data_IF_993502395035
#
_entry.id   IF_993502395035
#
_cell.length_a   1.000
_cell.length_b   1.000
_cell.length_c   1.000
_cell.angle_alpha   90.00
_cell.angle_beta   90.00
_cell.angle_gamma   90.00
#
_symmetry.space_group_name_H-M   'P 1'
#
loop_
_entity.id
_entity.type
_entity.pdbx_description
1 polymer ?
2 non-polymer ?
3 non-polymer ?
4 non-polymer ?
5 water ?
#
# COMPACT_ATOMS: atom_id res chain seq x y z
N UNK A 1 4.09 -5.36 -25.45
CA UNK A 1 5.06 -5.16 -24.33
C UNK A 1 6.05 -6.32 -24.24
N UNK A 2 7.28 -6.08 -23.71
CA UNK A 2 8.19 -7.21 -23.51
C UNK A 2 7.86 -7.97 -22.22
N UNK A 3 8.72 -8.93 -21.83
CA UNK A 3 8.50 -9.73 -20.63
C UNK A 3 8.61 -8.80 -19.41
N UNK A 4 7.96 -9.18 -18.29
CA UNK A 4 7.99 -8.32 -17.12
C UNK A 4 9.38 -7.89 -16.66
N UNK A 5 10.32 -8.82 -16.57
CA UNK A 5 11.64 -8.46 -16.08
C UNK A 5 12.38 -7.50 -17.02
N UNK A 6 12.22 -7.71 -18.33
CA UNK A 6 12.79 -6.79 -19.33
C UNK A 6 12.16 -5.41 -19.19
N UNK A 7 10.85 -5.37 -18.99
CA UNK A 7 10.19 -4.08 -18.83
C UNK A 7 10.66 -3.36 -17.55
N UNK A 8 10.81 -4.10 -16.45
CA UNK A 8 11.31 -3.47 -15.22
C UNK A 8 12.68 -2.84 -15.44
N UNK A 9 13.56 -3.55 -16.15
CA UNK A 9 14.88 -3.04 -16.42
C UNK A 9 14.82 -1.80 -17.28
N UNK A 10 13.97 -1.84 -18.31
CA UNK A 10 13.77 -0.67 -19.14
C UNK A 10 13.28 0.53 -18.36
N UNK A 11 12.39 0.31 -17.39
CA UNK A 11 11.94 1.39 -16.54
C UNK A 11 13.09 2.01 -15.74
N UNK A 12 14.02 1.22 -15.19
CA UNK A 12 15.19 1.80 -14.51
C UNK A 12 16.04 2.64 -15.47
N UNK A 13 16.27 2.12 -16.68
CA UNK A 13 17.07 2.84 -17.65
C UNK A 13 16.40 4.17 -18.01
N UNK A 14 15.08 4.14 -18.22
CA UNK A 14 14.38 5.37 -18.61
C UNK A 14 14.29 6.37 -17.48
N UNK A 15 14.04 5.89 -16.26
CA UNK A 15 13.84 6.79 -15.11
C UNK A 15 15.14 7.22 -14.42
N UNK A 16 16.21 6.48 -14.65
CA UNK A 16 17.45 6.65 -13.87
C UNK A 16 17.24 6.38 -12.38
N UNK A 17 16.22 5.60 -12.05
CA UNK A 17 15.92 5.29 -10.65
C UNK A 17 15.95 3.80 -10.41
N UNK A 18 15.81 3.45 -9.12
CA UNK A 18 15.69 2.06 -8.70
C UNK A 18 14.20 1.68 -8.68
N UNK A 19 13.90 0.52 -9.25
CA UNK A 19 12.60 -0.11 -9.16
C UNK A 19 12.74 -1.34 -8.26
N UNK A 20 11.74 -1.56 -7.42
CA UNK A 20 11.66 -2.81 -6.65
C UNK A 20 10.33 -3.45 -6.93
N UNK A 21 10.31 -4.75 -7.17
CA UNK A 21 9.06 -5.37 -7.57
C UNK A 21 8.96 -6.80 -7.10
N UNK A 22 7.76 -7.18 -6.65
CA UNK A 22 7.41 -8.59 -6.48
C UNK A 22 6.05 -8.85 -7.07
N UNK A 23 5.92 -10.03 -7.67
CA UNK A 23 4.66 -10.59 -8.14
C UNK A 23 4.52 -11.93 -7.42
N UNK A 24 3.42 -12.12 -6.70
CA UNK A 24 3.28 -13.27 -5.81
C UNK A 24 1.85 -13.82 -5.89
N UNK A 25 1.69 -15.14 -5.96
CA UNK A 25 0.37 -15.74 -5.90
C UNK A 25 -0.26 -15.43 -4.53
N UNK A 26 -1.46 -14.86 -4.50
CA UNK A 26 -2.09 -14.49 -3.24
C UNK A 26 -2.39 -15.73 -2.38
N UNK A 27 -2.96 -16.76 -3.01
CA UNK A 27 -3.37 -17.93 -2.24
C UNK A 27 -2.18 -18.69 -1.66
N UNK A 28 -1.08 -18.82 -2.40
CA UNK A 28 0.01 -19.70 -1.93
C UNK A 28 1.28 -19.00 -1.49
N UNK A 29 1.50 -17.76 -1.93
CA UNK A 29 2.77 -17.13 -1.67
C UNK A 29 3.85 -17.43 -2.68
N UNK A 30 3.56 -18.21 -3.73
CA UNK A 30 4.55 -18.45 -4.80
C UNK A 30 5.05 -17.11 -5.32
N UNK A 31 6.36 -16.93 -5.34
CA UNK A 31 6.96 -15.72 -5.94
C UNK A 31 7.23 -15.98 -7.40
N UNK A 32 6.69 -15.14 -8.27
CA UNK A 32 6.82 -15.25 -9.74
C UNK A 32 7.87 -14.35 -10.36
N UNK A 33 7.81 -13.04 -10.12
CA UNK A 33 8.85 -12.11 -10.41
C UNK A 33 9.39 -11.50 -9.12
N UNK A 34 10.70 -11.29 -9.14
CA UNK A 34 11.35 -10.59 -8.09
C UNK A 34 12.38 -9.72 -8.78
N UNK A 35 12.49 -8.51 -8.28
CA UNK A 35 13.54 -7.60 -8.76
C UNK A 35 13.82 -6.61 -7.64
N UNK A 36 15.06 -6.61 -7.17
CA UNK A 36 15.48 -5.80 -6.02
C UNK A 36 14.54 -6.05 -4.85
N UNK A 37 14.09 -7.30 -4.68
CA UNK A 37 13.00 -7.55 -3.77
C UNK A 37 13.42 -7.51 -2.30
N UNK A 38 14.72 -7.51 -2.01
CA UNK A 38 15.23 -7.37 -0.66
C UNK A 38 15.87 -6.01 -0.44
N UNK A 39 15.70 -5.08 -1.38
CA UNK A 39 16.21 -3.72 -1.21
C UNK A 39 15.14 -2.85 -0.57
N UNK A 40 15.57 -1.82 0.14
CA UNK A 40 14.67 -0.94 0.87
C UNK A 40 14.13 0.19 0.00
N UNK A 41 12.83 0.44 0.17
CA UNK A 41 12.12 1.54 -0.48
C UNK A 41 11.22 2.23 0.53
N UNK A 42 11.06 3.56 0.42
CA UNK A 42 10.04 4.24 1.25
C UNK A 42 8.65 3.66 0.96
N UNK A 43 7.90 3.31 2.00
CA UNK A 43 6.52 2.89 1.83
C UNK A 43 5.58 3.95 1.38
N UNK A 44 5.83 5.20 1.83
CA UNK A 44 4.89 6.28 1.57
C UNK A 44 3.49 5.87 2.05
N UNK A 45 2.46 6.31 1.36
CA UNK A 45 1.09 6.07 1.82
C UNK A 45 0.66 4.61 1.73
N UNK A 46 1.49 3.74 1.12
CA UNK A 46 1.16 2.31 1.15
C UNK A 46 1.13 1.78 2.58
N UNK A 47 1.76 2.48 3.54
CA UNK A 47 1.73 2.03 4.93
C UNK A 47 0.29 1.98 5.47
N UNK A 48 -0.62 2.75 4.88
CA UNK A 48 -1.98 2.85 5.40
C UNK A 48 -2.70 1.51 5.40
N UNK A 49 -2.35 0.61 4.48
CA UNK A 49 -2.95 -0.71 4.49
C UNK A 49 -2.50 -1.51 5.73
N UNK A 50 -1.20 -1.52 6.00
CA UNK A 50 -0.70 -2.24 7.17
C UNK A 50 -1.25 -1.63 8.48
N UNK A 51 -1.33 -0.30 8.52
CA UNK A 51 -1.94 0.39 9.63
C UNK A 51 -3.32 -0.17 9.94
N UNK A 52 -4.18 -0.27 8.92
CA UNK A 52 -5.52 -0.75 9.17
C UNK A 52 -5.57 -2.25 9.45
N UNK A 53 -4.57 -3.02 9.01
CA UNK A 53 -4.42 -4.38 9.50
C UNK A 53 -4.24 -4.40 11.03
N UNK A 54 -3.39 -3.50 11.54
CA UNK A 54 -3.15 -3.39 12.99
C UNK A 54 -4.42 -2.99 13.74
N UNK A 55 -5.19 -2.08 13.16
CA UNK A 55 -6.49 -1.68 13.74
C UNK A 55 -7.44 -2.88 13.80
N UNK A 56 -7.52 -3.61 12.68
CA UNK A 56 -8.40 -4.77 12.65
C UNK A 56 -8.00 -5.83 13.65
N UNK A 57 -6.70 -6.01 13.86
CA UNK A 57 -6.24 -6.95 14.86
C UNK A 57 -6.73 -6.54 16.25
N UNK A 58 -6.72 -5.25 16.55
CA UNK A 58 -7.28 -4.79 17.82
C UNK A 58 -8.79 -5.04 17.90
N UNK A 59 -9.51 -4.83 16.80
CA UNK A 59 -10.94 -5.14 16.77
C UNK A 59 -11.18 -6.62 17.07
N UNK A 60 -10.44 -7.48 16.40
CA UNK A 60 -10.58 -8.92 16.60
C UNK A 60 -10.35 -9.28 18.06
N UNK A 61 -9.40 -8.62 18.70
CA UNK A 61 -9.03 -8.89 20.10
C UNK A 61 -10.02 -8.28 21.10
N UNK A 62 -11.00 -7.52 20.64
CA UNK A 62 -11.96 -6.87 21.53
C UNK A 62 -11.42 -5.59 22.13
N UNK A 63 -10.35 -5.05 21.58
CA UNK A 63 -9.72 -3.84 22.09
C UNK A 63 -10.10 -2.58 21.34
N UNK A 64 -10.85 -2.76 20.26
CA UNK A 64 -11.26 -1.66 19.39
C UNK A 64 -12.60 -2.07 18.76
N UNK A 65 -13.35 -1.08 18.30
CA UNK A 65 -14.56 -1.32 17.49
C UNK A 65 -14.50 -0.44 16.27
N UNK A 66 -14.83 -0.99 15.10
CA UNK A 66 -14.93 -0.13 13.92
C UNK A 66 -16.01 0.93 14.05
N UNK A 67 -17.01 0.68 14.91
CA UNK A 67 -18.06 1.65 15.13
C UNK A 67 -17.63 2.81 15.99
N UNK A 68 -16.56 2.67 16.77
CA UNK A 68 -16.25 3.68 17.79
C UNK A 68 -16.00 5.05 17.16
N UNK A 69 -16.71 6.07 17.64
CA UNK A 69 -16.56 7.39 17.06
C UNK A 69 -15.45 8.16 17.73
N UNK A 70 -14.54 8.69 16.92
CA UNK A 70 -13.45 9.53 17.41
C UNK A 70 -13.76 10.98 17.07
N UNK A 71 -13.83 11.86 18.09
CA UNK A 71 -14.13 13.32 17.91
C UNK A 71 -12.90 14.27 18.05
N UNK A 72 -12.25 14.63 16.96
CA UNK A 72 -10.95 15.26 16.89
C UNK A 72 -11.18 16.73 16.63
N UNK A 73 -10.08 17.47 16.61
CA UNK A 73 -10.10 18.93 16.55
C UNK A 73 -9.31 19.44 15.36
N UNK A 74 -9.56 20.68 14.97
CA UNK A 74 -8.91 21.20 13.78
C UNK A 74 -7.39 21.24 13.91
N UNK A 75 -6.91 21.50 15.13
CA UNK A 75 -5.45 21.50 15.39
C UNK A 75 -4.83 20.11 15.19
N UNK A 76 -5.64 19.05 15.16
CA UNK A 76 -5.15 17.71 14.89
C UNK A 76 -4.88 17.46 13.43
N UNK A 77 -5.44 18.28 12.53
CA UNK A 77 -5.34 17.99 11.11
C UNK A 77 -3.96 18.28 10.56
N UNK A 78 -3.54 17.44 9.62
CA UNK A 78 -2.32 17.61 8.85
C UNK A 78 -2.66 17.73 7.37
N UNK A 79 -1.64 18.00 6.56
CA UNK A 79 -1.82 18.20 5.14
C UNK A 79 -2.55 17.03 4.48
N UNK A 80 -3.60 17.37 3.75
CA UNK A 80 -4.41 16.50 2.91
C UNK A 80 -5.32 15.63 3.73
N UNK A 81 -6.49 16.19 4.00
CA UNK A 81 -7.49 15.60 4.87
C UNK A 81 -8.87 15.73 4.25
N UNK A 82 -9.05 15.20 3.02
CA UNK A 82 -10.26 15.48 2.28
C UNK A 82 -11.54 15.00 2.95
N UNK A 83 -11.46 13.92 3.71
CA UNK A 83 -12.63 13.43 4.41
C UNK A 83 -12.65 13.99 5.82
N UNK A 84 -11.55 13.86 6.54
CA UNK A 84 -11.54 14.22 7.94
C UNK A 84 -11.79 15.71 8.19
N UNK A 85 -11.41 16.57 7.27
CA UNK A 85 -11.66 17.99 7.48
C UNK A 85 -13.18 18.30 7.50
N UNK A 86 -14.00 17.40 6.96
CA UNK A 86 -15.45 17.61 6.89
C UNK A 86 -16.18 17.22 8.18
N UNK A 87 -15.49 16.64 9.16
CA UNK A 87 -16.13 16.01 10.32
C UNK A 87 -15.59 16.52 11.64
N UNK A 88 -15.19 17.80 11.66
CA UNK A 88 -14.79 18.39 12.92
C UNK A 88 -15.90 18.42 13.95
N UNK A 89 -17.13 18.64 13.50
CA UNK A 89 -18.26 18.75 14.42
C UNK A 89 -18.71 17.39 14.91
N UNK A 90 -18.76 16.39 14.01
CA UNK A 90 -19.45 15.13 14.30
C UNK A 90 -18.53 13.93 14.42
N UNK A 91 -17.23 14.07 14.14
CA UNK A 91 -16.31 12.96 14.31
C UNK A 91 -16.45 11.92 13.21
N UNK A 92 -15.62 10.89 13.28
CA UNK A 92 -15.64 9.78 12.34
C UNK A 92 -15.45 8.51 13.11
N UNK A 93 -16.08 7.42 12.66
CA UNK A 93 -15.79 6.13 13.28
C UNK A 93 -14.41 5.63 12.93
N UNK A 94 -13.92 4.66 13.70
CA UNK A 94 -12.64 4.04 13.40
C UNK A 94 -12.68 3.41 12.00
N UNK A 95 -13.77 2.72 11.68
CA UNK A 95 -13.92 2.17 10.33
C UNK A 95 -13.93 3.23 9.25
N UNK A 96 -14.64 4.34 9.48
CA UNK A 96 -14.63 5.44 8.51
C UNK A 96 -13.22 6.00 8.36
N UNK A 97 -12.47 6.08 9.46
CA UNK A 97 -11.10 6.57 9.38
C UNK A 97 -10.23 5.66 8.53
N UNK A 98 -10.36 4.34 8.71
CA UNK A 98 -9.63 3.43 7.83
C UNK A 98 -10.05 3.57 6.37
N UNK A 99 -11.36 3.69 6.13
CA UNK A 99 -11.79 3.90 4.74
C UNK A 99 -11.18 5.19 4.19
N UNK A 100 -11.15 6.27 4.98
CA UNK A 100 -10.63 7.51 4.47
C UNK A 100 -9.12 7.40 4.21
N UNK A 101 -8.41 6.74 5.12
CA UNK A 101 -6.97 6.55 4.99
C UNK A 101 -6.62 5.73 3.75
N UNK A 102 -7.30 4.60 3.58
CA UNK A 102 -6.97 3.71 2.47
C UNK A 102 -7.54 4.21 1.16
N UNK A 103 -8.80 4.62 1.14
CA UNK A 103 -9.48 4.90 -0.14
C UNK A 103 -9.29 6.31 -0.63
N UNK A 104 -8.90 7.23 0.26
CA UNK A 104 -8.71 8.64 -0.08
C UNK A 104 -7.29 9.13 0.29
N UNK A 105 -6.49 8.30 0.95
CA UNK A 105 -5.14 8.67 1.40
C UNK A 105 -5.20 9.82 2.40
N UNK A 106 -6.28 9.90 3.18
CA UNK A 106 -6.46 10.97 4.14
C UNK A 106 -5.43 10.88 5.26
N UNK A 107 -4.58 11.90 5.34
CA UNK A 107 -3.45 11.85 6.29
C UNK A 107 -3.83 12.04 7.75
N UNK A 108 -4.81 12.90 8.02
CA UNK A 108 -5.23 13.08 9.42
C UNK A 108 -5.90 11.80 9.89
N UNK A 109 -6.71 11.17 9.02
CA UNK A 109 -7.31 9.90 9.39
C UNK A 109 -6.23 8.91 9.76
N UNK A 110 -5.20 8.81 8.90
CA UNK A 110 -4.09 7.90 9.18
C UNK A 110 -3.42 8.19 10.53
N UNK A 111 -3.16 9.47 10.82
CA UNK A 111 -2.50 9.80 12.08
C UNK A 111 -3.36 9.50 13.29
N UNK A 112 -4.66 9.73 13.18
CA UNK A 112 -5.56 9.40 14.30
C UNK A 112 -5.50 7.89 14.58
N UNK A 113 -5.56 7.08 13.51
CA UNK A 113 -5.49 5.65 13.65
C UNK A 113 -4.12 5.22 14.18
N UNK A 114 -3.05 5.86 13.70
CA UNK A 114 -1.68 5.48 14.10
C UNK A 114 -1.48 5.65 15.58
N UNK A 115 -2.03 6.70 16.16
CA UNK A 115 -1.87 6.87 17.58
C UNK A 115 -2.58 5.73 18.32
N UNK A 116 -3.74 5.26 17.79
CA UNK A 116 -4.48 4.18 18.47
C UNK A 116 -3.72 2.85 18.56
N UNK A 117 -2.78 2.63 17.65
CA UNK A 117 -2.01 1.42 17.66
C UNK A 117 -0.65 1.63 18.31
N UNK A 118 -0.44 2.77 18.99
CA UNK A 118 0.84 3.05 19.64
C UNK A 118 1.84 3.80 18.80
N UNK A 119 1.38 4.54 17.78
CA UNK A 119 2.30 5.34 16.97
C UNK A 119 3.14 4.50 16.04
N UNK A 120 4.12 5.14 15.42
CA UNK A 120 5.06 4.41 14.57
C UNK A 120 5.71 3.21 15.24
N UNK A 121 6.08 3.35 16.51
CA UNK A 121 6.72 2.25 17.23
C UNK A 121 5.71 1.10 17.45
N UNK A 122 4.47 1.43 17.76
CA UNK A 122 3.43 0.42 17.92
C UNK A 122 3.14 -0.33 16.62
N UNK A 123 3.08 0.40 15.50
CA UNK A 123 2.83 -0.27 14.22
C UNK A 123 4.03 -1.19 13.87
N UNK A 124 5.24 -0.73 14.16
CA UNK A 124 6.41 -1.54 13.92
C UNK A 124 6.39 -2.81 14.78
N UNK A 125 5.97 -2.68 16.04
CA UNK A 125 5.82 -3.85 16.90
C UNK A 125 4.79 -4.83 16.35
N UNK A 126 3.70 -4.32 15.80
CA UNK A 126 2.71 -5.17 15.18
C UNK A 126 3.31 -5.95 14.00
N UNK A 127 4.10 -5.24 13.19
CA UNK A 127 4.77 -5.91 12.07
C UNK A 127 5.68 -7.06 12.58
N UNK A 128 6.45 -6.80 13.64
CA UNK A 128 7.26 -7.85 14.22
C UNK A 128 6.39 -9.01 14.72
N UNK A 129 5.23 -8.71 15.29
CA UNK A 129 4.33 -9.75 15.79
C UNK A 129 3.83 -10.67 14.70
N UNK A 130 3.69 -10.17 13.48
CA UNK A 130 3.23 -11.00 12.37
C UNK A 130 4.40 -11.56 11.57
N UNK A 131 5.63 -11.39 12.07
CA UNK A 131 6.79 -12.02 11.44
C UNK A 131 7.44 -11.20 10.35
N UNK A 132 7.10 -9.92 10.22
CA UNK A 132 7.81 -9.03 9.31
C UNK A 132 8.90 -8.36 10.15
N UNK A 133 10.15 -8.74 9.92
CA UNK A 133 11.29 -8.22 10.67
C UNK A 133 12.02 -7.12 9.93
N UNK A 134 11.44 -6.63 8.84
CA UNK A 134 12.09 -5.64 7.97
C UNK A 134 11.35 -4.31 7.89
N UNK A 135 10.05 -4.36 7.63
CA UNK A 135 9.28 -3.13 7.44
C UNK A 135 9.31 -2.32 8.75
N UNK A 136 9.40 -0.99 8.64
CA UNK A 136 9.46 -0.15 9.86
C UNK A 136 8.76 1.16 9.55
N UNK A 137 7.98 1.61 10.52
CA UNK A 137 7.45 2.96 10.46
C UNK A 137 8.09 3.74 11.60
N UNK A 138 8.53 4.95 11.29
CA UNK A 138 9.26 5.80 12.22
C UNK A 138 8.60 7.14 12.41
N UNK A 139 7.91 7.66 11.39
CA UNK A 139 7.32 9.00 11.43
C UNK A 139 5.82 8.96 11.13
N UNK A 140 5.19 10.10 11.27
CA UNK A 140 3.76 10.26 11.05
C UNK A 140 3.47 10.62 9.61
N UNK A 141 2.18 10.68 9.27
CA UNK A 141 1.73 10.48 7.88
C UNK A 141 2.24 11.49 6.89
N UNK A 142 2.44 12.74 7.36
CA UNK A 142 2.93 13.79 6.46
C UNK A 142 4.45 14.02 6.43
N UNK A 143 5.23 13.31 7.25
CA UNK A 143 6.72 13.38 7.28
C UNK A 143 7.39 12.14 6.75
N UNK A 144 6.65 11.03 6.68
CA UNK A 144 7.26 9.76 6.30
C UNK A 144 7.56 9.60 4.80
N UNK A 145 7.19 10.58 3.97
CA UNK A 145 7.37 10.52 2.52
C UNK A 145 8.66 11.22 2.05
N UNK A 146 9.51 11.62 3.00
CA UNK A 146 10.68 12.45 2.67
C UNK A 146 11.70 11.73 1.76
N UNK A 147 11.83 10.41 1.91
CA UNK A 147 12.65 9.60 1.00
C UNK A 147 14.07 10.18 0.87
N UNK A 148 14.69 10.47 2.00
CA UNK A 148 16.08 10.92 1.97
C UNK A 148 16.98 9.79 1.51
N UNK A 149 17.99 10.09 0.67
CA UNK A 149 18.99 9.07 0.34
C UNK A 149 19.63 8.43 1.58
N UNK A 150 19.75 7.10 1.60
CA UNK A 150 20.39 6.40 2.70
C UNK A 150 19.59 6.23 3.98
N UNK A 151 18.37 6.79 4.02
CA UNK A 151 17.60 6.83 5.25
C UNK A 151 16.72 5.60 5.32
N UNK A 152 16.90 4.79 6.36
CA UNK A 152 16.12 3.56 6.53
C UNK A 152 14.75 3.80 7.14
N UNK A 153 14.49 5.01 7.64
CA UNK A 153 13.17 5.27 8.25
C UNK A 153 12.03 5.03 7.26
N UNK A 154 10.93 4.47 7.77
CA UNK A 154 9.67 4.42 7.00
C UNK A 154 9.81 3.61 5.71
N UNK A 155 10.62 2.55 5.77
CA UNK A 155 10.87 1.73 4.59
C UNK A 155 10.32 0.31 4.75
N UNK A 156 10.18 -0.32 3.59
CA UNK A 156 9.90 -1.75 3.48
C UNK A 156 10.78 -2.32 2.38
N UNK A 157 10.63 -3.61 2.11
CA UNK A 157 11.19 -4.17 0.88
C UNK A 157 10.03 -4.76 0.10
N UNK A 158 10.18 -4.93 -1.23
CA UNK A 158 9.06 -5.55 -1.97
C UNK A 158 8.67 -6.91 -1.40
N UNK A 159 9.66 -7.75 -1.07
CA UNK A 159 9.39 -9.08 -0.56
C UNK A 159 8.67 -9.03 0.78
N UNK A 160 9.10 -8.14 1.67
CA UNK A 160 8.47 -8.05 3.00
C UNK A 160 7.06 -7.54 2.89
N UNK A 161 6.85 -6.49 2.11
CA UNK A 161 5.52 -5.92 1.98
C UNK A 161 4.56 -6.92 1.36
N UNK A 162 5.00 -7.63 0.32
CA UNK A 162 4.13 -8.65 -0.28
C UNK A 162 3.75 -9.73 0.74
N UNK A 163 4.75 -10.24 1.46
CA UNK A 163 4.49 -11.30 2.45
C UNK A 163 3.54 -10.78 3.52
N UNK A 164 3.74 -9.54 3.96
CA UNK A 164 2.90 -8.95 5.00
C UNK A 164 1.46 -8.76 4.51
N UNK A 165 1.29 -8.27 3.30
CA UNK A 165 -0.03 -8.14 2.75
C UNK A 165 -0.72 -9.48 2.65
N UNK A 166 0.00 -10.51 2.17
CA UNK A 166 -0.60 -11.82 2.12
C UNK A 166 -1.01 -12.30 3.51
N UNK A 167 -0.15 -12.08 4.50
CA UNK A 167 -0.48 -12.48 5.87
C UNK A 167 -1.76 -11.81 6.34
N UNK A 168 -1.89 -10.51 6.10
CA UNK A 168 -3.06 -9.78 6.58
C UNK A 168 -4.33 -10.24 5.88
N UNK A 169 -4.25 -10.52 4.56
CA UNK A 169 -5.43 -10.80 3.78
C UNK A 169 -5.87 -12.24 3.87
N UNK A 170 -4.96 -13.18 4.13
CA UNK A 170 -5.27 -14.59 3.92
C UNK A 170 -4.85 -15.54 5.02
N UNK A 171 -3.99 -15.16 5.96
CA UNK A 171 -3.37 -16.16 6.84
C UNK A 171 -4.17 -16.52 8.07
N UNK A 172 -5.35 -15.94 8.22
CA UNK A 172 -6.18 -16.17 9.41
C UNK A 172 -5.56 -15.63 10.69
N UNK A 173 -4.57 -14.74 10.57
CA UNK A 173 -4.18 -13.89 11.71
C UNK A 173 -5.32 -12.92 12.06
N UNK A 174 -5.94 -12.36 11.03
CA UNK A 174 -7.15 -11.59 11.20
C UNK A 174 -8.33 -12.53 11.05
N UNK A 175 -9.44 -12.17 11.67
CA UNK A 175 -10.70 -12.89 11.52
C UNK A 175 -11.17 -12.87 10.07
N UNK A 176 -12.12 -13.75 9.76
CA UNK A 176 -12.66 -13.77 8.40
C UNK A 176 -13.25 -12.40 8.05
N UNK A 177 -14.05 -11.83 8.95
CA UNK A 177 -14.68 -10.55 8.65
C UNK A 177 -13.64 -9.47 8.47
N UNK A 178 -12.61 -9.48 9.31
CA UNK A 178 -11.54 -8.46 9.17
C UNK A 178 -10.75 -8.61 7.88
N UNK A 179 -10.42 -9.84 7.49
CA UNK A 179 -9.77 -10.07 6.18
C UNK A 179 -10.62 -9.50 5.06
N UNK A 180 -11.93 -9.74 5.12
CA UNK A 180 -12.83 -9.28 4.08
C UNK A 180 -12.89 -7.74 4.07
N UNK A 181 -12.88 -7.14 5.25
CA UNK A 181 -12.92 -5.69 5.34
C UNK A 181 -11.66 -5.06 4.74
N UNK A 182 -10.48 -5.62 5.06
CA UNK A 182 -9.25 -5.01 4.57
C UNK A 182 -9.23 -5.07 3.05
N UNK A 183 -9.61 -6.22 2.49
CA UNK A 183 -9.70 -6.39 1.03
C UNK A 183 -10.67 -5.37 0.43
N UNK A 184 -11.86 -5.22 1.03
CA UNK A 184 -12.82 -4.27 0.45
C UNK A 184 -12.31 -2.83 0.47
N UNK A 185 -11.61 -2.43 1.55
CA UNK A 185 -11.01 -1.09 1.55
C UNK A 185 -10.08 -0.89 0.35
N UNK A 186 -9.26 -1.90 0.04
CA UNK A 186 -8.38 -1.78 -1.13
C UNK A 186 -9.17 -1.76 -2.45
N UNK A 187 -10.23 -2.57 -2.55
CA UNK A 187 -11.08 -2.57 -3.73
C UNK A 187 -11.65 -1.18 -3.95
N UNK A 188 -11.97 -0.48 -2.86
CA UNK A 188 -12.63 0.82 -2.88
C UNK A 188 -11.68 2.00 -3.04
N UNK A 189 -10.39 1.81 -3.34
CA UNK A 189 -9.51 2.98 -3.51
C UNK A 189 -10.07 3.93 -4.56
N UNK A 190 -10.23 5.19 -4.18
CA UNK A 190 -10.71 6.21 -5.12
C UNK A 190 -9.57 6.96 -5.80
N UNK A 191 -8.37 6.89 -5.26
CA UNK A 191 -7.27 7.70 -5.78
C UNK A 191 -6.79 7.12 -7.12
N UNK A 192 -6.56 5.82 -7.17
CA UNK A 192 -6.06 5.18 -8.39
C UNK A 192 -6.94 4.09 -8.95
N UNK A 193 -7.81 3.48 -8.14
CA UNK A 193 -8.61 2.35 -8.59
C UNK A 193 -9.38 2.61 -9.89
N UNK A 194 -10.21 3.68 -9.91
CA UNK A 194 -11.01 3.94 -11.12
C UNK A 194 -10.12 4.22 -12.33
N UNK A 195 -9.03 4.97 -12.13
CA UNK A 195 -8.12 5.24 -13.25
C UNK A 195 -7.49 3.93 -13.79
N UNK A 196 -7.05 3.05 -12.90
CA UNK A 196 -6.50 1.77 -13.32
C UNK A 196 -7.54 0.97 -14.07
N UNK A 197 -8.77 0.93 -13.55
CA UNK A 197 -9.81 0.17 -14.29
C UNK A 197 -10.02 0.73 -15.70
N UNK A 198 -9.90 2.04 -15.84
CA UNK A 198 -10.10 2.68 -17.13
C UNK A 198 -9.08 2.26 -18.19
N UNK A 199 -7.95 1.73 -17.78
CA UNK A 199 -6.92 1.28 -18.71
C UNK A 199 -6.70 -0.24 -18.65
N UNK A 200 -7.41 -0.97 -17.77
CA UNK A 200 -7.24 -2.43 -17.73
C UNK A 200 -8.16 -3.06 -18.77
N UNK A 201 -7.70 -4.12 -19.43
CA UNK A 201 -8.64 -4.84 -20.29
C UNK A 201 -9.81 -5.36 -19.47
N UNK A 202 -10.94 -5.57 -20.12
CA UNK A 202 -12.06 -6.25 -19.51
C UNK A 202 -11.58 -7.57 -18.88
N UNK A 203 -12.11 -7.88 -17.70
CA UNK A 203 -11.86 -9.15 -17.06
C UNK A 203 -10.80 -9.11 -15.97
N UNK A 204 -10.10 -7.99 -15.84
CA UNK A 204 -9.00 -7.91 -14.86
C UNK A 204 -9.47 -7.23 -13.60
N UNK A 205 -9.27 -7.91 -12.48
CA UNK A 205 -9.55 -7.41 -11.13
C UNK A 205 -8.44 -6.44 -10.71
N UNK A 206 -8.81 -5.35 -10.03
CA UNK A 206 -7.82 -4.54 -9.32
C UNK A 206 -8.31 -4.13 -7.93
N UNK A 207 -7.39 -4.19 -6.96
CA UNK A 207 -7.56 -3.53 -5.67
C UNK A 207 -6.18 -2.95 -5.37
N UNK A 208 -6.08 -1.82 -4.65
CA UNK A 208 -4.78 -1.18 -4.57
C UNK A 208 -4.70 -0.14 -3.46
N UNK A 209 -3.46 0.18 -3.12
CA UNK A 209 -3.15 1.43 -2.44
C UNK A 209 -1.87 1.97 -3.04
N UNK A 210 -1.86 3.26 -3.41
CA UNK A 210 -0.66 3.92 -3.95
C UNK A 210 0.00 4.84 -2.92
N UNK A 211 1.20 5.27 -3.25
CA UNK A 211 1.91 6.26 -2.46
C UNK A 211 2.83 7.07 -3.34
N UNK A 212 3.22 8.24 -2.85
CA UNK A 212 4.15 9.12 -3.56
C UNK A 212 5.03 9.82 -2.53
N UNK A 213 6.25 10.16 -2.91
CA UNK A 213 7.12 10.92 -2.02
C UNK A 213 8.13 11.73 -2.78
N UNK A 214 9.16 12.18 -2.07
CA UNK A 214 10.17 13.04 -2.64
C UNK A 214 11.18 12.24 -3.47
N UNK A 215 12.00 12.94 -4.26
CA UNK A 215 13.06 12.35 -5.03
C UNK A 215 12.55 11.26 -5.94
N UNK A 216 11.31 11.45 -6.41
CA UNK A 216 10.69 10.54 -7.36
C UNK A 216 10.03 9.33 -6.73
N UNK A 217 10.03 9.21 -5.41
CA UNK A 217 9.47 8.02 -4.79
C UNK A 217 8.01 7.84 -5.23
N UNK A 218 7.64 6.61 -5.52
CA UNK A 218 6.29 6.29 -5.98
C UNK A 218 6.06 4.81 -5.74
N UNK A 219 4.85 4.40 -5.42
CA UNK A 219 4.64 2.98 -5.19
C UNK A 219 3.20 2.58 -5.29
N UNK A 220 3.03 1.27 -5.39
CA UNK A 220 1.70 0.69 -5.39
C UNK A 220 1.79 -0.70 -4.79
N UNK A 221 0.84 -1.01 -3.91
CA UNK A 221 0.57 -2.39 -3.51
C UNK A 221 -0.79 -2.73 -4.11
N UNK A 222 -0.88 -3.88 -4.76
CA UNK A 222 -2.07 -4.20 -5.48
C UNK A 222 -2.39 -5.68 -5.48
N UNK A 223 -3.66 -5.97 -5.75
CA UNK A 223 -4.14 -7.31 -6.12
C UNK A 223 -4.62 -7.24 -7.55
N UNK A 224 -4.24 -8.20 -8.37
CA UNK A 224 -4.48 -8.16 -9.81
C UNK A 224 -4.71 -9.57 -10.31
N UNK A 225 -5.60 -9.72 -11.28
CA UNK A 225 -5.69 -10.99 -11.97
C UNK A 225 -6.81 -11.01 -12.99
N UNK A 226 -6.71 -11.98 -13.92
CA UNK A 226 -7.73 -12.16 -14.92
C UNK A 226 -8.93 -12.94 -14.34
N UNK A 227 -9.95 -13.02 -15.17
CA UNK A 227 -11.10 -13.74 -14.78
C UNK A 227 -11.66 -13.13 -13.47
N UNK A 228 -11.57 -11.79 -13.29
CA UNK A 228 -12.15 -11.04 -12.16
C UNK A 228 -11.78 -11.63 -10.80
N UNK A 229 -10.54 -12.13 -10.70
CA UNK A 229 -10.04 -12.72 -9.47
C UNK A 229 -8.80 -12.00 -8.99
N UNK A 230 -8.68 -11.85 -7.68
CA UNK A 230 -7.46 -11.30 -7.05
C UNK A 230 -6.41 -12.41 -7.01
N UNK A 231 -5.81 -12.73 -8.15
CA UNK A 231 -4.94 -13.88 -8.23
C UNK A 231 -3.59 -13.60 -7.62
N UNK A 232 -3.04 -12.41 -7.85
CA UNK A 232 -1.67 -12.11 -7.42
C UNK A 232 -1.60 -10.79 -6.69
N UNK A 233 -0.67 -10.76 -5.75
CA UNK A 233 -0.18 -9.53 -5.17
C UNK A 233 0.93 -9.00 -6.07
N UNK A 234 0.87 -7.71 -6.40
CA UNK A 234 1.93 -7.03 -7.13
C UNK A 234 2.32 -5.83 -6.30
N UNK A 235 3.60 -5.74 -5.97
CA UNK A 235 4.14 -4.61 -5.24
C UNK A 235 5.22 -3.99 -6.09
N UNK A 236 5.11 -2.70 -6.37
CA UNK A 236 6.12 -1.97 -7.14
C UNK A 236 6.45 -0.69 -6.40
N UNK A 237 7.73 -0.49 -6.13
CA UNK A 237 8.22 0.77 -5.59
C UNK A 237 9.26 1.35 -6.53
N UNK A 238 9.30 2.68 -6.60
CA UNK A 238 10.30 3.44 -7.34
C UNK A 238 10.98 4.40 -6.37
N UNK A 239 12.28 4.64 -6.51
CA UNK A 239 12.95 5.67 -5.73
C UNK A 239 14.07 6.28 -6.54
N UNK A 240 14.46 7.49 -6.16
CA UNK A 240 15.63 8.16 -6.68
C UNK A 240 15.64 8.34 -8.18
N UNK A 241 14.54 8.91 -8.67
CA UNK A 241 14.45 9.32 -10.06
C UNK A 241 13.97 10.76 -10.11
N UNK A 242 14.50 11.57 -11.04
CA UNK A 242 14.06 12.95 -11.19
C UNK A 242 12.82 13.11 -12.04
N UNK A 243 12.23 11.99 -12.49
CA UNK A 243 11.15 12.06 -13.49
C UNK A 243 9.87 12.68 -12.99
N UNK A 244 9.11 13.20 -13.93
CA UNK A 244 7.78 13.70 -13.64
C UNK A 244 6.88 12.61 -13.05
N UNK A 245 5.90 13.03 -12.25
CA UNK A 245 4.88 12.10 -11.76
C UNK A 245 4.22 11.33 -12.92
N UNK A 246 3.92 12.02 -14.03
CA UNK A 246 3.27 11.38 -15.17
C UNK A 246 4.13 10.22 -15.68
N UNK A 247 5.45 10.45 -15.80
CA UNK A 247 6.33 9.40 -16.31
C UNK A 247 6.53 8.25 -15.34
N UNK A 248 6.58 8.57 -14.04
CA UNK A 248 6.61 7.49 -13.06
C UNK A 248 5.34 6.63 -13.12
N UNK A 249 4.17 7.27 -13.25
CA UNK A 249 2.93 6.51 -13.39
C UNK A 249 2.94 5.66 -14.64
N UNK A 250 3.43 6.23 -15.75
CA UNK A 250 3.47 5.51 -16.99
C UNK A 250 4.39 4.30 -16.94
N UNK A 251 5.52 4.43 -16.27
CA UNK A 251 6.44 3.32 -16.16
C UNK A 251 5.84 2.19 -15.32
N UNK A 252 5.18 2.54 -14.21
CA UNK A 252 4.49 1.51 -13.45
C UNK A 252 3.42 0.83 -14.29
N UNK A 253 2.64 1.64 -15.01
CA UNK A 253 1.62 1.07 -15.88
C UNK A 253 2.24 0.16 -16.93
N UNK A 254 3.40 0.52 -17.46
CA UNK A 254 4.06 -0.32 -18.43
C UNK A 254 4.49 -1.67 -17.88
N UNK A 255 4.94 -1.70 -16.62
CA UNK A 255 5.22 -2.97 -15.95
C UNK A 255 3.92 -3.78 -15.88
N UNK A 256 2.84 -3.12 -15.48
CA UNK A 256 1.53 -3.78 -15.48
C UNK A 256 1.15 -4.35 -16.84
N UNK A 257 1.38 -3.60 -17.91
CA UNK A 257 1.06 -4.08 -19.24
C UNK A 257 1.85 -5.36 -19.55
N UNK A 258 3.14 -5.38 -19.16
CA UNK A 258 3.94 -6.56 -19.41
C UNK A 258 3.42 -7.77 -18.67
N UNK A 259 2.97 -7.57 -17.42
CA UNK A 259 2.38 -8.68 -16.68
C UNK A 259 1.12 -9.19 -17.36
N UNK A 260 0.26 -8.25 -17.78
CA UNK A 260 -1.04 -8.57 -18.40
C UNK A 260 -0.87 -9.35 -19.70
N UNK A 261 0.11 -8.92 -20.50
CA UNK A 261 0.32 -9.56 -21.78
C UNK A 261 0.98 -10.91 -21.63
N UNK A 262 1.69 -11.13 -20.52
CA UNK A 262 2.47 -12.35 -20.31
C UNK A 262 2.19 -12.91 -18.92
N UNK A 263 0.95 -13.30 -18.69
CA UNK A 263 0.51 -13.64 -17.34
C UNK A 263 0.81 -15.07 -16.90
N UNK A 264 0.79 -16.03 -17.85
CA UNK A 264 0.91 -17.42 -17.46
C UNK A 264 2.39 -17.76 -17.41
N UNK A 265 2.96 -17.74 -16.20
CA UNK A 265 4.35 -18.09 -15.89
C UNK A 265 4.40 -18.92 -14.65
X LIG B 1 -4.45 -4.37 -24.62
X LIG B 1 -5.84 -4.45 -25.22
X LIG B 1 -6.69 -5.64 -24.71
X LIG B 1 -5.89 -6.92 -24.55
X LIG B 1 -4.54 -6.66 -23.94
X LIG B 1 -3.80 -7.98 -24.06
X LIG B 1 -6.42 -3.15 -25.00
X LIG B 1 -7.62 -6.12 -25.69
X LIG B 1 -3.83 -5.66 -24.67
X LIG B 1 -3.75 -8.36 -25.45
X LIG B 1 -4.64 -3.95 -23.28
X LIG B 1 -6.57 -7.90 -23.75
X LIG B 1 -2.79 -1.49 -20.59
X LIG B 1 -3.56 -0.82 -21.71
X LIG B 1 -4.51 -1.84 -22.30
X LIG B 1 -3.69 -3.01 -22.78
X LIG B 1 -2.85 -3.62 -21.66
X LIG B 1 -1.87 -4.62 -22.25
X LIG B 1 -1.87 -0.55 -20.08
X LIG B 1 -4.30 0.30 -21.22
X LIG B 1 -5.18 -1.25 -23.41
X LIG B 1 -2.04 -2.60 -21.07
X LIG B 1 -1.13 -3.96 -23.28
X LIG B 1 -1.30 -0.94 -18.83
X LIG B 1 -2.34 -0.83 -17.70
X LIG B 1 -1.86 -1.42 -16.38
X LIG B 1 -2.82 -1.15 -15.24
X LIG B 1 -2.36 -1.86 -13.96
X LIG B 1 -1.13 -1.17 -13.33
X LIG B 1 -1.02 -1.28 -11.81
X LIG B 1 -1.88 -2.45 -11.37
X LIG B 1 -1.10 -3.51 -10.62
X LIG B 1 0.07 -3.98 -11.47
X LIG B 1 1.02 -2.84 -11.78
X LIG B 1 0.42 -1.49 -11.36
X LIG C 1 -2.68 4.61 -14.75
X LIG C 1 -1.52 5.03 -13.85
X LIG C 1 -1.71 4.49 -12.43
X LIG C 1 -1.33 5.53 -11.39
X LIG C 1 -1.09 4.92 -10.00
X LIG C 1 0.02 3.87 -9.98
X LIG C 1 0.32 3.32 -11.37
X LIG C 1 -0.90 3.19 -12.27
X LIG D 1 1.08 8.97 0.43
X LIG D 1 1.99 8.52 -0.29
X LIG D 1 1.02 10.47 0.60
X LIG D 1 1.83 11.15 -0.49
X LIG D 1 1.95 12.59 -0.40
X LIG D 1 2.81 13.24 -1.40
X LIG E 1 -2.33 12.40 -3.30
X LIG E 1 -2.45 11.05 -2.78
X LIG E 1 -1.50 10.15 -3.56
X LIG E 1 -1.40 8.50 -2.91
X LIG E 1 -2.74 7.93 -2.92
X LIG E 1 -0.99 8.48 -1.52
X LIG E 1 -0.52 7.81 -3.83
#
# INVERSE_FOLDING_TARGET
SPQPLEQIKLSESQLSGRVGMIEMDLASGRTLTAWRADERFPMMSTFKVVLCGAVLARVDAGDEQLERKIHYRQQDLVDYSPVSEKHLADGMTVGELCAAAITMSDNSAANLLLATVGGPAGLTAFLRQIGDNVTRLDRWATELNEALPGDARDTTTPASMAATLRKLLTSQRLSARSQRQLLQWMVDDRVAGPLIRSVLPAGWFIADKTGAGERGARGIVALLGPNNKAERIVVIYLRDTPASMAERNQQIAGIGAALIEHWQR
MA4 C1 C2 C3 C4 C5 C6 O2 O3 O5 O6 O1 O4 C10 C20 C30 C40 C50 C60 O10 O20 O30 O50 O60 C11 C21 C31 C41 C51 C61 C12 C22 C32 C42 C52 C62
MA4 C51 C61 C12 C22 C32 C42 C52 C62
0RJ C O CA CB NG CD
EPE N1 C9 C10 S O1S O2S O3S
#
